data_IF_404233387251
#
_entry.id   IF_404233387251
#
_cell.length_a   1.000
_cell.length_b   1.000
_cell.length_c   1.000
_cell.angle_alpha   90.00
_cell.angle_beta   90.00
_cell.angle_gamma   90.00
#
_symmetry.space_group_name_H-M   'P 1'
#
loop_
_entity.id
_entity.type
_entity.pdbx_description
1 polymer ?
#
# COMPACT_ATOMS: atom_id res chain seq x y z
N UNK A 1 -15.40 51.06 27.41
CA UNK A 1 -14.24 50.42 26.99
C UNK A 1 -14.78 48.86 26.39
N UNK A 2 -14.81 49.15 25.24
CA UNK A 2 -14.90 47.75 23.77
C UNK A 2 -13.91 47.78 23.81
N UNK A 3 -13.98 46.37 23.02
CA UNK A 3 -12.79 45.11 22.57
C UNK A 3 -12.13 45.32 21.74
N UNK A 4 -10.75 44.80 21.69
CA UNK A 4 -10.21 44.86 19.88
C UNK A 4 -10.24 43.08 19.77
N UNK A 5 -11.13 42.82 19.05
CA UNK A 5 -10.72 41.55 18.62
C UNK A 5 -9.82 41.60 17.28
N UNK A 6 -8.61 40.71 17.54
CA UNK A 6 -7.34 40.63 16.30
C UNK A 6 -8.24 39.55 15.43
N UNK A 7 -8.79 40.31 14.08
CA UNK A 7 -9.04 39.20 12.97
C UNK A 7 -7.90 38.87 12.63
N UNK A 8 -7.59 37.58 12.63
CA UNK A 8 -6.79 36.51 11.74
C UNK A 8 -7.20 36.88 9.88
N UNK A 9 -5.77 37.57 9.47
CA UNK A 9 -6.08 37.45 8.20
C UNK A 9 -6.38 36.16 7.17
N UNK A 10 -7.39 36.16 6.44
CA UNK A 10 -7.62 34.62 5.71
C UNK A 10 -6.82 34.07 4.80
N UNK A 11 -5.96 32.85 4.99
CA UNK A 11 -5.08 31.80 4.30
C UNK A 11 -5.19 32.17 2.89
N UNK A 12 -4.31 32.75 2.31
CA UNK A 12 -4.04 33.19 1.28
C UNK A 12 -3.59 31.86 0.03
N UNK A 13 -4.40 30.85 -0.61
CA UNK A 13 -3.64 29.61 -1.34
C UNK A 13 -2.75 30.57 -1.88
N UNK A 14 -2.16 30.63 -2.64
CA UNK A 14 -0.67 30.85 -3.20
C UNK A 14 -0.49 30.11 -3.83
N UNK A 15 -1.55 29.38 -5.24
CA UNK A 15 -0.85 28.31 -6.26
C UNK A 15 0.31 28.91 -6.81
N UNK A 16 1.53 29.40 -6.09
CA UNK A 16 2.84 29.56 -6.62
C UNK A 16 3.77 28.29 -7.94
N UNK A 17 3.57 28.18 -9.15
CA UNK A 17 4.88 27.50 -9.89
C UNK A 17 6.48 27.95 -9.15
N UNK A 18 6.81 27.14 -8.26
CA UNK A 18 8.06 27.67 -8.22
C UNK A 18 9.07 26.65 -9.05
N UNK A 19 9.80 27.52 -10.12
CA UNK A 19 11.10 26.94 -10.56
C UNK A 19 11.90 26.39 -9.69
N UNK A 20 11.47 25.17 -8.75
CA UNK A 20 12.91 24.79 -7.49
C UNK A 20 13.32 23.60 -8.54
N UNK A 21 14.47 23.25 -7.82
CA UNK A 21 15.35 22.10 -7.93
C UNK A 21 15.20 20.97 -6.84
N UNK A 22 14.86 20.20 -7.25
CA UNK A 22 14.12 18.51 -6.47
C UNK A 22 15.04 17.88 -6.00
N UNK A 23 15.09 17.34 -4.76
CA UNK A 23 16.28 16.62 -4.39
C UNK A 23 15.65 15.03 -3.46
N UNK A 24 16.17 14.23 -4.53
CA UNK A 24 15.57 13.10 -3.99
C UNK A 24 16.65 11.25 -3.79
N UNK A 25 16.54 10.53 -2.68
CA UNK A 25 17.29 9.66 -2.95
C UNK A 25 16.95 8.45 -4.08
N UNK A 26 18.27 7.97 -4.36
CA UNK A 26 18.22 7.21 -5.58
C UNK A 26 17.91 5.72 -5.35
N UNK A 27 16.63 5.07 -5.84
CA UNK A 27 16.43 3.67 -5.54
C UNK A 27 16.61 2.96 -7.13
N UNK A 28 16.75 1.72 -7.04
CA UNK A 28 17.01 1.39 -8.48
C UNK A 28 15.87 0.57 -9.25
N UNK A 29 15.29 0.90 -10.55
CA UNK A 29 14.66 0.62 -11.49
C UNK A 29 14.89 -0.13 -12.83
N UNK A 30 14.77 -1.23 -13.06
CA UNK A 30 14.63 -1.43 -14.55
C UNK A 30 13.91 -1.18 -16.28
N UNK A 31 14.48 -1.11 -17.28
CA UNK A 31 14.21 -0.59 -18.29
C UNK A 31 13.06 -1.50 -19.08
N UNK A 32 12.46 -1.36 -20.32
CA UNK A 32 12.42 -0.93 -21.64
C UNK A 32 10.43 -0.78 -22.07
N UNK A 33 10.74 0.21 -23.11
CA UNK A 33 9.27 0.51 -23.72
C UNK A 33 8.77 0.10 -24.56
N UNK A 34 7.16 0.72 -25.12
CA UNK A 34 6.84 0.46 -26.42
C UNK A 34 4.81 1.35 -26.33
N UNK A 35 4.71 1.95 -27.23
CA UNK A 35 3.32 3.07 -27.23
C UNK A 35 2.49 2.49 -27.86
N UNK A 36 1.29 2.86 -27.49
CA UNK A 36 -0.29 3.13 -28.63
C UNK A 36 -1.18 4.06 -27.20
N UNK A 37 -1.74 4.56 -28.48
CA UNK A 37 -2.48 5.82 -27.62
C UNK A 37 -4.21 5.21 -26.72
N UNK A 38 -4.58 6.59 -26.15
CA UNK A 38 -5.53 6.41 -25.82
C UNK A 38 -7.28 6.77 -26.23
N UNK A 39 -8.28 6.15 -25.32
CA UNK A 39 -9.72 6.00 -25.90
C UNK A 39 -10.27 7.19 -24.87
N UNK A 40 -11.09 7.99 -24.58
CA UNK A 40 -11.87 8.80 -23.34
C UNK A 40 -12.74 7.82 -22.93
N UNK A 41 -13.34 8.32 -21.65
CA UNK A 41 -14.26 7.66 -20.91
C UNK A 41 -15.58 8.00 -20.84
N UNK A 42 -16.78 7.52 -20.43
CA UNK A 42 -18.18 6.91 -20.62
C UNK A 42 -19.04 8.37 -19.54
N UNK A 43 -20.07 8.52 -19.50
CA UNK A 43 -20.83 9.21 -18.49
C UNK A 43 -21.36 8.94 -17.35
N UNK A 44 -21.35 7.82 -17.04
CA UNK A 44 -21.74 6.94 -15.87
C UNK A 44 -21.26 6.87 -14.47
N UNK A 45 -19.75 7.39 -14.66
CA UNK A 45 -19.07 7.95 -13.30
C UNK A 45 -19.63 8.23 -11.87
N UNK A 46 -20.72 9.22 -12.07
CA UNK A 46 -20.99 9.95 -10.89
C UNK A 46 -21.42 9.44 -9.33
N UNK A 47 -22.09 8.07 -10.16
CA UNK A 47 -22.92 7.33 -8.73
C UNK A 47 -21.96 6.07 -8.48
N UNK A 48 -20.86 6.27 -8.99
CA UNK A 48 -20.09 5.17 -8.68
C UNK A 48 -18.66 5.59 -8.28
N UNK A 49 -18.41 6.85 -8.15
CA UNK A 49 -17.63 7.58 -7.43
C UNK A 49 -17.72 8.10 -6.24
N UNK A 50 -19.13 7.95 -5.27
CA UNK A 50 -19.57 8.25 -3.74
C UNK A 50 -19.38 6.60 -3.12
N UNK A 51 -19.60 5.71 -3.46
CA UNK A 51 -19.36 4.04 -2.97
C UNK A 51 -17.87 4.28 -3.16
N UNK A 52 -16.84 4.18 -4.14
CA UNK A 52 -15.73 3.88 -4.36
C UNK A 52 -15.01 4.82 -2.58
N UNK A 53 -15.50 5.59 -2.45
CA UNK A 53 -14.79 6.54 -1.35
C UNK A 53 -15.12 5.89 0.18
N UNK A 54 -15.60 5.16 0.53
CA UNK A 54 -16.16 4.45 1.24
C UNK A 54 -14.64 3.73 2.28
N UNK A 55 -14.03 2.76 1.32
CA UNK A 55 -13.23 1.83 1.69
C UNK A 55 -11.93 3.06 1.71
N UNK A 56 -11.61 3.82 0.63
CA UNK A 56 -10.56 4.88 0.13
C UNK A 56 -10.18 5.22 1.47
N UNK A 57 -11.69 6.01 2.44
CA UNK A 57 -11.24 6.60 3.11
C UNK A 57 -10.99 6.05 4.64
N UNK A 58 -11.56 4.58 4.89
CA UNK A 58 -10.99 4.00 5.81
C UNK A 58 -9.86 3.87 5.95
N UNK A 59 -9.11 2.99 4.46
CA UNK A 59 -8.20 2.76 4.41
C UNK A 59 -7.26 3.94 4.81
N UNK A 60 -7.22 4.97 4.38
CA UNK A 60 -6.29 6.20 4.27
C UNK A 60 -6.85 6.77 6.19
N UNK A 61 -7.69 6.34 6.69
CA UNK A 61 -7.83 6.17 7.96
C UNK A 61 -6.69 5.50 9.09
N UNK A 62 -7.03 4.13 8.74
CA UNK A 62 -6.13 3.29 8.67
C UNK A 62 -4.76 3.21 8.35
N UNK A 63 -4.25 3.96 7.42
CA UNK A 63 -3.02 4.09 7.32
C UNK A 63 -2.50 4.78 7.98
N UNK A 64 -2.63 6.19 8.88
CA UNK A 64 -2.38 7.51 9.77
C UNK A 64 -2.42 6.44 11.13
N UNK A 65 -3.52 6.11 11.30
CA UNK A 65 -3.48 4.99 12.63
C UNK A 65 -2.26 4.04 13.01
N UNK A 66 -2.32 3.50 12.08
CA UNK A 66 -1.27 2.40 11.94
C UNK A 66 0.04 2.93 12.08
N UNK A 67 0.45 3.93 10.90
CA UNK A 67 1.63 4.85 11.05
C UNK A 67 2.19 5.58 12.37
N UNK A 68 1.62 6.11 12.77
CA UNK A 68 1.36 6.73 14.26
C UNK A 68 1.35 5.68 15.25
N UNK A 69 0.89 4.30 15.40
CA UNK A 69 1.43 3.33 15.77
C UNK A 69 2.72 2.40 16.01
N UNK A 70 3.21 2.43 14.93
CA UNK A 70 4.45 1.87 14.17
C UNK A 70 6.12 3.45 14.56
N UNK A 71 5.05 4.23 14.04
CA UNK A 71 6.33 5.40 14.18
C UNK A 71 6.52 5.89 16.37
N UNK A 72 5.21 5.66 17.23
CA UNK A 72 5.31 5.27 18.26
C UNK A 72 6.30 4.30 19.14
N UNK A 73 6.33 3.31 18.45
CA UNK A 73 6.88 1.59 18.96
C UNK A 73 8.48 2.11 19.26
N UNK A 74 9.25 1.66 19.79
CA UNK A 74 10.43 1.64 20.55
C UNK A 74 11.69 0.62 19.35
N UNK A 75 10.61 -0.42 19.01
CA UNK A 75 11.21 -1.23 18.02
C UNK A 75 11.65 -0.59 16.56
N UNK A 76 11.15 0.54 16.34
CA UNK A 76 11.11 1.11 14.59
C UNK A 76 11.81 2.34 14.95
N UNK A 77 12.08 2.64 16.33
CA UNK A 77 12.55 3.97 16.51
C UNK A 77 13.96 4.31 16.16
N UNK A 78 13.96 5.04 15.19
CA UNK A 78 15.12 5.35 14.09
C UNK A 78 15.56 4.22 13.54
N UNK A 79 14.65 3.89 12.47
CA UNK A 79 14.28 2.73 11.53
C UNK A 79 13.85 3.27 10.46
N UNK A 80 13.36 2.98 9.03
CA UNK A 80 12.62 3.43 7.83
C UNK A 80 11.69 2.28 7.87
N UNK A 81 10.73 2.92 8.10
CA UNK A 81 9.23 2.52 8.03
C UNK A 81 8.76 2.10 6.30
N UNK A 82 8.23 1.66 6.20
CA UNK A 82 7.49 1.63 5.00
C UNK A 82 6.48 -0.08 5.15
N UNK A 83 5.30 0.23 4.79
CA UNK A 83 4.14 -0.66 3.86
C UNK A 83 3.27 0.07 3.53
N UNK A 84 2.40 -1.10 3.03
CA UNK A 84 1.11 -0.66 2.04
C UNK A 84 -0.21 -0.99 2.75
N UNK A 85 -0.96 -0.12 2.87
CA UNK A 85 -1.76 0.18 3.86
C UNK A 85 -3.43 -0.70 3.10
N UNK A 86 -3.61 -0.44 2.18
CA UNK A 86 -4.29 -0.95 0.97
C UNK A 86 -4.37 -2.67 1.23
N UNK A 87 -2.68 -3.18 1.34
CA UNK A 87 -2.51 -4.51 1.42
C UNK A 87 -2.90 -5.04 2.59
N UNK A 88 -2.56 -4.54 3.90
CA UNK A 88 -2.83 -5.17 5.11
C UNK A 88 -4.70 -5.23 5.23
N UNK A 89 -5.75 -3.68 4.52
CA UNK A 89 -6.70 -3.33 4.94
C UNK A 89 -7.18 -4.45 4.22
N UNK A 90 -6.79 -4.98 2.56
CA UNK A 90 -8.01 -6.12 1.72
C UNK A 90 -7.40 -7.37 2.96
N UNK A 91 -6.70 -8.07 2.97
CA UNK A 91 -6.25 -9.19 3.95
C UNK A 91 -7.15 -8.94 5.49
N UNK A 92 -7.40 -8.42 5.54
CA UNK A 92 -8.44 -8.02 6.71
C UNK A 92 -9.66 -7.92 6.26
N UNK A 93 -9.68 -7.21 5.58
CA UNK A 93 -11.45 -7.12 4.67
C UNK A 93 -11.65 -8.85 4.61
N UNK A 94 -10.22 -9.67 3.97
CA UNK A 94 -11.11 -10.82 3.74
C UNK A 94 -11.31 -11.95 4.64
N UNK A 95 -10.38 -11.74 5.76
CA UNK A 95 -10.75 -12.21 7.19
C UNK A 95 -12.12 -11.84 7.80
N UNK A 96 -12.56 -10.63 7.68
CA UNK A 96 -13.74 -10.37 8.09
C UNK A 96 -15.07 -11.01 7.25
N UNK A 97 -14.70 -11.23 6.38
CA UNK A 97 -16.04 -12.33 5.09
C UNK A 97 -15.88 -13.34 6.35
N UNK A 98 -15.23 -13.92 7.05
CA UNK A 98 -14.75 -15.29 7.49
C UNK A 98 -15.56 -15.11 8.90
N UNK A 99 -15.28 -13.91 9.32
CA UNK A 99 -15.69 -13.64 11.14
C UNK A 99 -16.93 -13.40 11.26
N UNK A 100 -17.50 -13.30 12.78
CA UNK A 100 -19.17 -13.24 13.08
C UNK A 100 -18.63 -12.60 14.53
N UNK A 101 -20.11 -12.18 14.92
CA UNK A 101 -19.76 -11.56 16.38
C UNK A 101 -19.24 -10.44 16.73
N UNK A 102 -18.42 -10.59 17.88
CA UNK A 102 -17.41 -9.79 18.20
C UNK A 102 -16.25 -9.55 17.37
N UNK A 103 -15.49 -10.76 17.01
CA UNK A 103 -14.45 -10.73 15.85
C UNK A 103 -14.46 -9.86 14.31
N UNK A 104 -15.90 -10.04 14.19
CA UNK A 104 -16.01 -9.02 13.12
C UNK A 104 -16.17 -7.87 13.26
N UNK A 105 -16.73 -7.52 14.59
CA UNK A 105 -16.83 -5.73 14.95
C UNK A 105 -15.38 -5.34 15.17
N UNK A 106 -14.35 -6.33 16.33
CA UNK A 106 -12.94 -5.75 15.61
C UNK A 106 -12.27 -5.47 14.56
N UNK A 107 -12.69 -6.41 13.98
CA UNK A 107 -12.29 -6.39 12.54
C UNK A 107 -12.30 -5.16 12.00
N UNK A 108 -13.83 -4.72 11.77
CA UNK A 108 -14.73 -3.43 11.23
C UNK A 108 -13.74 -1.94 11.84
N UNK A 109 -14.36 -2.31 13.23
CA UNK A 109 -13.68 -1.15 14.16
C UNK A 109 -11.35 -0.60 13.83
N UNK A 110 -11.17 -1.75 13.67
CA UNK A 110 -9.71 -1.45 13.65
C UNK A 110 -8.96 -0.98 12.15
N UNK A 111 -9.87 -1.62 11.54
CA UNK A 111 -9.68 -1.22 9.80
C UNK A 111 -10.57 -0.42 8.92
N UNK A 112 -11.05 0.29 10.22
CA UNK A 112 -11.92 0.82 9.52
C UNK A 112 -13.49 0.78 8.92
N UNK A 113 -13.49 -0.47 8.37
CA UNK A 113 -14.14 -1.36 6.74
C UNK A 113 -15.84 -1.04 7.21
N UNK A 114 -16.35 -0.88 5.78
CA UNK A 114 -17.48 -0.85 5.94
C UNK A 114 -18.22 -1.60 6.36
N UNK A 115 -19.46 -1.35 7.03
CA UNK A 115 -20.06 -2.70 7.71
C UNK A 115 -20.94 -3.88 6.76
N UNK A 116 -21.58 -2.78 6.08
CA UNK A 116 -22.03 -3.24 4.61
C UNK A 116 -20.94 -4.17 4.02
N UNK A 117 -21.16 -5.54 3.56
CA UNK A 117 -20.67 -6.68 3.22
C UNK A 117 -19.96 -6.27 1.83
N UNK A 118 -21.87 -5.90 0.87
CA UNK A 118 -21.42 -5.29 -0.63
C UNK A 118 -20.67 -4.13 -1.04
N UNK A 119 -20.59 -2.84 0.20
CA UNK A 119 -19.63 -2.15 -0.07
C UNK A 119 -18.43 -2.60 0.27
N UNK A 120 -17.69 -3.52 1.22
CA UNK A 120 -16.47 -3.31 1.17
C UNK A 120 -16.11 -4.88 0.26
N UNK A 121 -16.87 -5.58 -0.28
CA UNK A 121 -16.67 -6.68 -2.05
C UNK A 121 -16.38 -5.53 -2.90
N UNK A 122 -17.45 -4.72 -3.06
CA UNK A 122 -17.18 -4.00 -4.84
C UNK A 122 -16.39 -2.63 -4.94
N UNK A 123 -16.01 -2.08 -3.94
CA UNK A 123 -14.83 -1.36 -3.75
C UNK A 123 -13.59 -2.13 -3.71
N UNK A 124 -13.22 -2.77 -2.73
CA UNK A 124 -12.24 -3.99 -2.95
C UNK A 124 -11.76 -4.11 -4.33
N UNK A 125 -12.86 -4.68 -4.97
CA UNK A 125 -12.70 -5.50 -6.47
C UNK A 125 -12.63 -4.30 -7.63
N UNK A 126 -12.99 -2.69 -7.52
CA UNK A 126 -12.55 -1.86 -7.87
C UNK A 126 -11.31 -1.46 -7.99
N UNK A 127 -11.29 -1.46 -6.58
CA UNK A 127 -9.55 -1.07 -6.05
C UNK A 127 -8.17 -1.64 -6.61
N UNK A 128 -8.40 -3.12 -6.63
CA UNK A 128 -7.97 -4.19 -7.34
C UNK A 128 -7.63 -3.86 -8.89
N UNK A 129 -8.98 -4.16 -9.58
CA UNK A 129 -8.52 -3.62 -10.85
C UNK A 129 -8.31 -2.48 -11.26
N UNK A 130 -8.46 -1.39 -10.32
CA UNK A 130 -7.82 -0.17 -10.89
C UNK A 130 -6.34 -0.25 -10.72
N UNK A 131 -5.52 -0.42 -9.64
CA UNK A 131 -4.38 -1.33 -9.14
C UNK A 131 -3.74 -1.65 -10.81
N UNK A 132 -4.29 -3.28 -10.68
CA UNK A 132 -3.64 -4.13 -11.65
C UNK A 132 -4.32 -3.91 -13.04
N UNK A 133 -4.56 -2.26 -13.60
CA UNK A 133 -5.13 -2.30 -14.69
C UNK A 133 -3.95 -2.70 -16.31
N UNK A 134 -4.32 -3.55 -17.00
CA UNK A 134 -3.47 -3.29 -18.33
C UNK A 134 -2.93 -2.39 -19.07
N UNK A 135 -1.75 -2.55 -19.22
CA UNK A 135 -0.95 -1.45 -19.77
C UNK A 135 -0.46 -0.32 -19.28
N UNK A 136 -0.73 -0.32 -17.86
CA UNK A 136 -0.34 0.16 -16.63
C UNK A 136 1.58 0.26 -17.23
N UNK A 137 2.55 1.39 -16.91
CA UNK A 137 3.57 1.93 -17.23
C UNK A 137 4.46 1.72 -15.35
N UNK A 138 3.20 0.83 -14.87
CA UNK A 138 4.28 0.30 -13.42
C UNK A 138 4.04 -1.48 -13.53
N UNK A 139 5.12 -1.86 -13.11
CA UNK A 139 4.83 -3.51 -12.33
C UNK A 139 4.36 -3.10 -10.58
N UNK A 140 2.69 -4.17 -10.65
CA UNK A 140 1.96 -4.06 -9.44
C UNK A 140 1.90 -5.32 -9.54
N UNK A 141 2.46 -5.99 -8.47
CA UNK A 141 1.90 -7.73 -7.92
C UNK A 141 1.49 -7.74 -6.77
N UNK A 142 0.21 -8.20 -6.61
CA UNK A 142 -0.47 -8.65 -5.64
C UNK A 142 -0.48 -10.14 -5.17
N UNK A 143 -0.14 -10.64 -4.30
CA UNK A 143 -0.43 -12.36 -3.71
C UNK A 143 -0.74 -12.37 -2.34
N UNK A 144 -2.32 -12.37 -2.57
CA UNK A 144 -2.72 -12.59 -1.75
C UNK A 144 -3.50 -13.87 -1.25
N UNK A 145 -3.03 -14.88 -0.48
CA UNK A 145 -3.35 -16.44 -0.21
C UNK A 145 -3.54 -16.80 0.90
N UNK A 146 -4.83 -17.86 1.55
CA UNK A 146 -5.27 -17.94 2.26
C UNK A 146 -4.87 -19.37 2.63
N UNK A 147 -4.21 -20.09 4.06
CA UNK A 147 -3.20 -21.23 3.99
C UNK A 147 -4.01 -21.94 5.25
N UNK A 148 -4.96 -22.63 5.06
CA UNK A 148 -5.86 -23.12 6.54
C UNK A 148 -5.00 -24.52 6.07
N UNK A 149 -5.12 -25.09 8.08
CA UNK A 149 -4.89 -26.73 8.30
C UNK A 149 -5.43 -27.02 7.52
N UNK A 150 -5.63 -28.84 7.08
CA UNK A 150 -6.05 -29.75 6.53
C UNK A 150 -7.02 -30.07 7.00
N UNK A 151 -7.59 -30.18 8.16
CA UNK A 151 -8.81 -30.39 8.65
C UNK A 151 -10.01 -29.29 8.60
N UNK A 152 -9.45 -28.26 8.30
CA UNK A 152 -10.49 -27.27 8.20
C UNK A 152 -10.58 -26.73 7.11
N UNK A 153 -12.03 -27.29 6.41
CA UNK A 153 -12.54 -27.05 5.29
C UNK A 153 -13.23 -25.26 4.90
N UNK A 154 -12.47 -25.13 3.98
CA UNK A 154 -13.25 -23.63 3.50
C UNK A 154 -14.55 -23.48 3.34
N UNK A 155 -15.54 -23.06 3.00
CA UNK A 155 -16.95 -23.13 3.08
C UNK A 155 -16.40 -22.57 1.37
N UNK A 156 -17.62 -23.31 0.54
CA UNK A 156 -17.43 -22.78 -1.00
C UNK A 156 -17.87 -21.84 -1.48
N UNK A 157 -18.57 -20.79 -0.28
CA UNK A 157 -18.90 -19.85 -0.24
C UNK A 157 -18.09 -18.24 -0.45
N UNK A 158 -17.55 -19.11 1.09
CA UNK A 158 -15.94 -18.11 1.04
C UNK A 158 -14.87 -17.91 0.51
N UNK A 159 -14.55 -19.52 -0.32
CA UNK A 159 -13.43 -19.45 -1.25
C UNK A 159 -14.22 -18.65 -2.89
N UNK A 160 -15.46 -18.42 -3.18
CA UNK A 160 -16.07 -17.76 -4.12
C UNK A 160 -16.00 -16.03 -3.67
N UNK A 161 -15.96 -15.80 -3.00
CA UNK A 161 -16.04 -14.44 -1.98
C UNK A 161 -14.29 -13.84 -2.41
N UNK A 162 -13.86 -14.81 -1.43
CA UNK A 162 -12.45 -14.26 -1.83
C UNK A 162 -11.57 -14.25 -3.29
N UNK A 163 -11.75 -15.14 -4.19
CA UNK A 163 -11.42 -14.80 -5.43
C UNK A 163 -12.35 -13.82 -5.95
N UNK A 164 -13.65 -13.79 -5.58
CA UNK A 164 -14.52 -12.46 -6.80
C UNK A 164 -13.81 -11.59 -6.23
N UNK A 165 -13.88 -11.10 -5.20
CA UNK A 165 -13.80 -9.63 -4.45
C UNK A 165 -11.88 -9.15 -4.18
N UNK A 166 -11.02 -9.93 -4.19
CA UNK A 166 -10.06 -10.05 -3.50
C UNK A 166 -8.83 -10.67 -3.85
N UNK A 167 -9.57 -11.16 -5.05
CA UNK A 167 -8.44 -12.01 -6.06
C UNK A 167 -7.88 -12.73 -5.07
N UNK A 168 -8.05 -13.55 -4.04
CA UNK A 168 -7.30 -14.38 -3.12
C UNK A 168 -7.86 -15.49 -3.67
N UNK A 169 -6.21 -16.52 -3.13
CA UNK A 169 -6.73 -17.95 -3.09
C UNK A 169 -6.49 -18.66 -2.28
N UNK A 170 -7.23 -19.85 -1.83
CA UNK A 170 -7.68 -20.38 -0.34
C UNK A 170 -6.48 -22.03 -0.60
N UNK A 171 -5.73 -22.16 -0.14
CA UNK A 171 -5.33 -23.68 0.51
C UNK A 171 -5.40 -24.25 1.61
N UNK A 172 -5.32 -25.35 1.44
CA UNK A 172 -4.91 -26.92 2.72
C UNK A 172 -3.55 -26.80 2.74
N UNK A 173 -3.57 -26.70 3.81
CA UNK A 173 -1.34 -27.42 4.05
C UNK A 173 -1.97 -27.89 5.66
N UNK A 174 -0.65 -28.69 5.64
CA UNK A 174 -0.70 -29.53 6.79
C UNK A 174 0.44 -29.20 7.90
N UNK A 175 0.17 -28.17 8.67
CA UNK A 175 0.53 -27.57 9.83
C UNK A 175 0.99 -28.12 11.10
N UNK A 176 -0.40 -29.33 11.11
CA UNK A 176 -0.20 -30.66 12.31
C UNK A 176 1.08 -31.08 11.85
N UNK A 177 1.38 -31.79 11.43
CA UNK A 177 2.20 -32.88 10.92
C UNK A 177 3.63 -32.50 10.24
N UNK A 178 3.39 -31.85 9.28
CA UNK A 178 4.47 -30.70 8.31
C UNK A 178 4.60 -29.61 8.89
N UNK A 179 4.98 -28.65 9.55
CA UNK A 179 4.32 -27.53 10.17
C UNK A 179 5.86 -26.58 9.26
N UNK A 180 7.38 -26.93 9.28
CA UNK A 180 7.93 -26.60 8.62
C UNK A 180 8.26 -26.85 7.10
N UNK A 181 7.68 -27.92 6.79
CA UNK A 181 7.98 -27.81 4.65
C UNK A 181 6.41 -26.70 4.90
N UNK A 182 5.58 -26.73 5.44
CA UNK A 182 4.48 -25.99 5.41
C UNK A 182 5.12 -24.30 5.12
N UNK A 183 6.03 -24.00 5.90
CA UNK A 183 6.65 -22.69 5.91
C UNK A 183 7.28 -22.64 4.57
N UNK A 184 8.22 -23.74 4.40
CA UNK A 184 9.02 -23.52 3.25
C UNK A 184 8.31 -23.42 1.90
N UNK A 185 7.07 -24.02 1.57
CA UNK A 185 6.58 -23.98 0.75
C UNK A 185 5.66 -22.83 0.32
N UNK A 186 5.20 -21.88 1.80
CA UNK A 186 4.18 -20.76 1.69
C UNK A 186 5.80 -19.48 1.37
N UNK A 187 6.65 -20.03 1.39
CA UNK A 187 8.29 -18.76 1.51
C UNK A 187 8.68 -19.05 0.01
N UNK A 188 8.57 -20.06 -0.89
CA UNK A 188 8.43 -19.99 -1.78
C UNK A 188 8.02 -19.72 -2.22
N UNK A 189 6.49 -20.10 -2.20
CA UNK A 189 5.32 -18.92 -3.08
C UNK A 189 5.43 -17.72 -3.02
N UNK A 190 5.57 -17.32 -1.87
CA UNK A 190 5.88 -15.32 -2.14
C UNK A 190 6.91 -14.80 -2.81
N UNK A 191 7.95 -15.81 -2.49
CA UNK A 191 9.15 -15.28 -3.92
C UNK A 191 8.94 -15.28 -5.05
N UNK A 192 8.38 -16.71 -5.36
CA UNK A 192 8.02 -16.83 -7.15
C UNK A 192 6.89 -15.55 -7.59
N UNK A 193 5.81 -15.48 -6.53
CA UNK A 193 5.10 -14.16 -6.82
C UNK A 193 5.41 -12.59 -6.65
N UNK A 194 6.62 -12.27 -5.92
CA UNK A 194 7.46 -11.68 -5.80
C UNK A 194 8.16 -10.85 -6.82
N UNK A 195 8.62 -11.99 -7.81
CA UNK A 195 9.64 -12.13 -8.60
C UNK A 195 11.30 -11.95 -8.09
N UNK A 196 11.18 -13.00 -6.93
CA UNK A 196 12.29 -12.98 -6.41
C UNK A 196 12.66 -12.23 -5.53
N UNK A 197 12.31 -11.11 -5.17
CA UNK A 197 11.88 -9.64 -3.99
C UNK A 197 11.94 -9.94 -2.81
N UNK A 198 10.80 -10.72 -2.46
CA UNK A 198 10.51 -10.80 -0.92
C UNK A 198 11.20 -12.69 -0.46
N UNK A 199 12.21 -12.61 0.02
CA UNK A 199 12.62 -14.19 0.54
C UNK A 199 12.47 -14.53 1.98
N UNK A 200 12.18 -15.47 2.29
CA UNK A 200 12.56 -15.73 3.95
C UNK A 200 10.97 -15.33 4.58
N UNK A 201 9.96 -14.83 4.02
CA UNK A 201 8.77 -13.67 4.58
C UNK A 201 8.15 -14.99 6.29
N UNK A 202 7.84 -15.77 6.31
CA UNK A 202 7.77 -16.42 7.14
C UNK A 202 9.62 -17.04 8.10
N UNK A 203 9.75 -16.23 9.18
CA UNK A 203 11.28 -16.69 9.95
C UNK A 203 10.78 -18.44 10.39
N UNK A 204 11.93 -18.97 10.40
CA UNK A 204 12.05 -20.25 11.28
C UNK A 204 11.27 -19.96 12.41
N UNK A 205 10.57 -21.30 12.30
CA UNK A 205 9.42 -21.78 13.73
C UNK A 205 8.22 -20.94 14.19
N UNK A 206 7.87 -20.02 13.21
CA UNK A 206 6.75 -19.12 12.75
C UNK A 206 5.19 -20.02 12.76
N UNK A 207 5.65 -21.07 12.09
CA UNK A 207 4.37 -21.80 11.70
C UNK A 207 4.99 -23.05 13.17
N UNK A 208 3.73 -23.36 13.61
CA UNK A 208 3.66 -24.62 14.37
C UNK A 208 3.07 -25.24 14.28
N UNK A 209 2.56 -26.89 15.03
CA UNK A 209 1.71 -27.37 14.89
C UNK A 209 0.07 -27.17 15.13
N UNK A 210 0.27 -25.90 16.62
CA UNK A 210 -0.77 -25.25 16.85
C UNK A 210 -1.36 -24.23 15.47
N UNK A 211 -0.95 -23.88 14.57
CA UNK A 211 -1.37 -22.59 13.53
C UNK A 211 -2.34 -23.63 12.57
N UNK A 212 -3.47 -22.60 12.24
CA UNK A 212 -4.79 -23.20 11.75
C UNK A 212 -4.91 -22.55 10.43
N UNK A 213 -4.84 -21.03 10.53
CA UNK A 213 -4.41 -20.33 9.32
C UNK A 213 -3.06 -19.33 9.44
N UNK A 214 -3.07 -19.13 8.38
CA UNK A 214 -2.00 -18.45 7.76
C UNK A 214 -2.32 -17.57 6.18
N UNK A 215 -1.90 -16.45 6.80
CA UNK A 215 -2.49 -15.41 5.56
C UNK A 215 -1.08 -15.01 4.77
N UNK A 216 -0.85 -14.56 3.85
CA UNK A 216 0.15 -13.85 3.06
C UNK A 216 -0.59 -12.99 2.20
N UNK A 217 0.04 -11.23 2.14
CA UNK A 217 0.17 -10.60 1.22
C UNK A 217 1.11 -10.03 1.24
N UNK A 218 1.70 -10.20 -0.30
CA UNK A 218 3.06 -9.68 -0.48
C UNK A 218 2.41 -8.89 -1.94
N UNK A 219 3.17 -7.52 -1.76
CA UNK A 219 2.90 -6.29 -3.04
C UNK A 219 4.29 -5.71 -3.14
N UNK A 220 4.76 -6.18 -4.16
CA UNK A 220 5.64 -5.23 -5.25
C UNK A 220 5.48 -4.12 -6.03
N UNK A 221 5.93 -3.13 -5.69
CA UNK A 221 5.48 -1.81 -6.58
C UNK A 221 6.84 -1.53 -7.27
N UNK A 222 6.48 -0.88 -8.82
CA UNK A 222 7.96 -0.81 -9.72
C UNK A 222 7.04 -0.26 -10.74
N UNK A 223 7.60 1.55 -10.21
CA UNK A 223 6.67 2.65 -11.63
C UNK A 223 7.96 3.10 -12.43
N UNK A 224 7.71 3.98 -13.08
CA UNK A 224 8.65 4.73 -14.00
C UNK A 224 8.09 6.39 -13.46
N UNK A 225 9.07 7.13 -13.28
CA UNK A 225 8.27 8.93 -13.01
C UNK A 225 8.22 8.99 -14.32
N UNK A 226 7.44 9.89 -14.27
CA UNK A 226 6.49 10.56 -15.83
C UNK A 226 7.59 11.42 -16.01
N UNK A 227 8.11 12.50 -15.52
CA UNK A 227 9.02 13.05 -15.66
C UNK A 227 10.90 12.16 -14.79
N UNK A 228 11.54 11.82 -15.44
CA UNK A 228 12.09 10.84 -14.81
C UNK A 228 13.49 11.76 -14.59
N UNK A 229 13.94 11.33 -13.43
CA UNK A 229 15.74 12.08 -12.80
C UNK A 229 16.88 11.02 -14.35
N UNK A 230 17.52 12.36 -14.42
CA UNK A 230 18.96 12.12 -15.21
C UNK A 230 19.65 11.28 -14.50
N UNK A 231 20.34 9.64 -15.06
CA UNK A 231 20.91 9.37 -13.75
C UNK A 231 22.80 10.40 -13.55
N UNK A 232 22.68 11.03 -14.82
CA UNK A 232 24.05 11.93 -15.26
C UNK A 232 23.93 12.99 -14.05
N UNK A 233 22.95 13.40 -13.82
CA UNK A 233 22.09 14.58 -12.40
C UNK A 233 22.17 14.34 -11.33
N UNK A 234 22.38 13.02 -11.00
CA UNK A 234 22.65 11.98 -10.06
C UNK A 234 24.16 12.14 -9.40
N UNK A 235 24.35 12.84 -8.02
CA UNK A 235 25.65 12.82 -7.25
C UNK A 235 25.56 12.58 -5.91
N UNK A 236 26.77 12.48 -5.19
CA UNK A 236 27.09 12.54 -4.13
C UNK A 236 26.37 13.22 -3.10
N UNK A 237 25.42 12.89 -2.11
CA UNK A 237 24.72 14.32 -1.07
C UNK A 237 24.72 14.28 0.08
N UNK A 238 24.69 14.94 0.95
CA UNK A 238 24.54 15.04 2.16
C UNK A 238 23.02 15.11 2.82
N UNK A 239 23.24 13.64 3.39
CA UNK A 239 21.48 13.33 4.34
C UNK A 239 21.67 13.39 5.61
N UNK A 240 21.04 14.27 6.09
CA UNK A 240 20.99 14.37 7.58
C UNK A 240 20.08 13.49 8.41
N UNK A 241 20.51 12.78 9.46
CA UNK A 241 19.55 11.86 9.98
C UNK A 241 18.96 12.82 11.26
N UNK A 242 18.31 12.07 11.93
CA UNK A 242 17.03 11.91 13.06
C UNK A 242 18.34 12.40 14.27
N UNK A 243 18.99 11.59 14.21
CA UNK A 243 20.30 11.78 15.28
C UNK A 243 21.57 12.32 15.24
N UNK A 244 21.21 13.35 13.89
CA UNK A 244 22.03 14.36 13.24
C UNK A 244 23.38 14.01 12.93
N UNK A 245 23.37 12.59 12.12
CA UNK A 245 24.42 12.26 11.66
C UNK A 245 24.38 12.62 9.98
N UNK A 246 25.00 12.70 9.56
CA UNK A 246 25.51 12.88 7.97
C UNK A 246 25.76 11.39 7.09
N UNK A 247 25.27 11.37 6.22
CA UNK A 247 25.21 9.90 5.49
C UNK A 247 25.44 10.71 4.00
N UNK A 248 26.55 9.99 3.06
CA UNK A 248 26.37 10.61 1.91
C UNK A 248 26.09 9.50 0.91
N UNK A 249 24.44 10.10 0.15
CA UNK A 249 23.96 9.29 -0.44
C UNK A 249 23.70 9.49 -1.96
N UNK A 250 23.60 8.52 -2.74
CA UNK A 250 23.22 9.16 -4.21
C UNK A 250 22.05 10.06 -4.03
N UNK A 251 22.15 11.45 -4.61
CA UNK A 251 20.94 12.35 -4.96
C UNK A 251 20.53 12.04 -6.30
N UNK A 252 19.33 12.39 -6.08
CA UNK A 252 18.85 12.56 -7.71
C UNK A 252 18.40 13.99 -7.29
N UNK A 253 18.73 14.74 -8.91
CA UNK A 253 18.51 16.03 -9.04
C UNK A 253 17.35 16.25 -10.15
N UNK A 254 17.08 16.87 -10.11
CA UNK A 254 16.16 18.09 -10.82
C UNK A 254 15.66 19.12 -11.25
N UNK A 255 15.08 20.15 -12.43
CA UNK A 255 15.04 21.62 -12.11
C UNK A 255 13.53 21.58 -12.86
N UNK A 256 12.16 20.96 -12.74
CA UNK A 256 11.27 21.31 -13.64
C UNK A 256 9.85 21.51 -12.61
N UNK A 257 9.13 22.08 -13.08
CA UNK A 257 8.14 22.69 -12.65
C UNK A 257 6.94 21.14 -11.92
N UNK A 258 6.99 21.11 -10.45
CA UNK A 258 6.10 20.24 -9.78
C UNK A 258 4.51 20.84 -9.18
N UNK A 259 3.62 20.32 -9.08
CA UNK A 259 2.86 20.70 -7.64
C UNK A 259 3.14 20.88 -6.84
N UNK A 260 3.37 21.67 -5.79
CA UNK A 260 4.12 21.93 -4.89
C UNK A 260 2.98 22.48 -3.92
N UNK A 261 3.13 22.47 -2.38
CA UNK A 261 2.56 23.37 -1.12
C UNK A 261 3.66 23.68 -0.06
N UNK A 262 3.77 24.43 0.32
CA UNK A 262 4.13 24.70 2.14
C UNK A 262 3.55 25.46 2.64
N UNK A 263 3.83 25.23 4.05
CA UNK A 263 3.52 26.12 5.48
C UNK A 263 4.83 26.17 6.24
N UNK A 264 4.71 27.05 7.43
CA UNK A 264 5.68 26.98 8.59
C UNK A 264 6.47 25.68 8.64
N UNK A 265 5.49 25.24 8.70
CA UNK A 265 5.47 23.34 9.59
C UNK A 265 6.31 22.10 8.11
N UNK A 266 5.55 22.62 7.11
CA UNK A 266 6.40 21.23 6.05
C UNK A 266 6.23 21.75 4.64
N UNK A 267 7.37 21.60 3.85
CA UNK A 267 6.99 21.32 2.40
C UNK A 267 6.41 20.47 1.30
N UNK A 268 5.22 19.93 0.54
CA UNK A 268 4.91 19.11 0.15
C UNK A 268 5.26 19.00 -1.10
N UNK A 269 5.26 17.97 -1.91
CA UNK A 269 5.65 18.10 -3.78
C UNK A 269 4.70 16.81 -4.46
N UNK A 270 4.50 17.03 -5.26
CA UNK A 270 3.67 15.43 -5.93
C UNK A 270 4.77 15.30 -7.34
N UNK A 271 5.11 13.90 -7.05
CA UNK A 271 6.12 13.21 -8.06
C UNK A 271 5.01 12.14 -8.77
N UNK A 272 4.33 12.72 -10.00
CA UNK A 272 3.63 11.43 -10.14
C UNK A 272 4.49 10.44 -11.63
N UNK A 273 3.88 8.89 -11.16
CA UNK A 273 4.29 8.47 -12.19
C UNK A 273 3.69 8.25 -13.68
N UNK A 274 4.23 7.60 -14.28
CA UNK A 274 4.31 7.60 -15.57
C UNK A 274 2.57 6.62 -15.62
N UNK A 275 1.47 6.92 -16.40
CA UNK A 275 0.39 6.51 -15.90
C UNK A 275 -0.19 5.42 -17.41
N UNK A 276 1.09 5.50 -18.64
CA UNK A 276 0.61 4.86 -19.78
C UNK A 276 1.37 5.28 -20.90
#
# INVERSE_FOLDING_TARGET
>A
MYGSSRKIPPYSDRRSSLRGGVYLLAGTPAQQEHAVSPLAPHPDAACDIAAEQAVVAANNRFALDFYHTLAGDTVTADRNIFFSPNSISAVFALTAEGARGRTLDELQNVFHLPAVPTIRRNDNSRIYASLNAPGANYSLSTANVLYAEKTYRFLPEYISAAQKYYHANTTNMDFISQPEESRQFINRQVELQTRDRIHGLLPARSISQATRLVITNAIYFSGTWSTAFEKRMTSDGAFRTPNGSILNVPMMQREVEFPYTETIEYQAIALPYNKT
#
